data_IF_624709508894
#
_entry.id   IF_624709508894
#
_cell.length_a   1.000
_cell.length_b   1.000
_cell.length_c   1.000
_cell.angle_alpha   90.00
_cell.angle_beta   90.00
_cell.angle_gamma   90.00
#
_symmetry.space_group_name_H-M   'P 1'
#
loop_
_entity.id
_entity.type
_entity.pdbx_description
1 polymer ?
#
# COMPACT_ATOMS: atom_id res chain seq x y z
N UNK A 1 -2.80 7.23 13.95
CA UNK A 1 -1.90 7.25 14.77
C UNK A 1 -1.19 5.90 14.93
N UNK A 2 0.13 6.10 15.06
CA UNK A 2 0.57 4.13 15.33
C UNK A 2 -0.07 3.57 16.12
N UNK A 3 -0.74 3.86 17.22
CA UNK A 3 -1.30 2.75 18.43
C UNK A 3 -2.82 2.38 17.51
N UNK A 4 -3.02 3.42 16.86
CA UNK A 4 -4.39 2.74 15.95
C UNK A 4 -3.97 1.39 15.45
N UNK A 5 -3.16 2.27 13.98
CA UNK A 5 -2.35 1.01 13.63
C UNK A 5 -2.47 -0.37 14.32
N UNK A 6 -1.53 -0.24 15.32
CA UNK A 6 -1.36 -1.28 15.85
C UNK A 6 -2.67 -2.30 16.50
N UNK A 7 -3.15 -1.64 16.95
CA UNK A 7 -5.00 -2.40 17.40
C UNK A 7 -5.64 -2.68 15.95
N UNK A 8 -5.57 -2.13 15.13
CA UNK A 8 -5.95 -2.84 13.57
C UNK A 8 -6.19 -3.80 12.94
N UNK A 9 -4.23 -3.84 13.44
CA UNK A 9 -3.30 -5.37 13.13
C UNK A 9 -3.79 -6.71 13.78
N UNK A 10 -3.71 -6.11 15.20
CA UNK A 10 -4.00 -7.12 16.66
C UNK A 10 -4.97 -7.43 16.16
N UNK A 11 -6.43 -7.42 15.61
CA UNK A 11 -7.49 -7.27 16.27
C UNK A 11 -7.91 -7.91 14.48
N UNK A 12 -7.39 -7.82 13.18
CA UNK A 12 -7.66 -8.35 12.27
C UNK A 12 -6.60 -9.91 12.16
N UNK A 13 -5.19 -9.91 12.62
CA UNK A 13 -4.31 -11.03 12.45
C UNK A 13 -4.14 -11.72 13.68
N UNK A 14 -4.62 -11.53 14.64
CA UNK A 14 -4.07 -12.92 16.25
C UNK A 14 -4.53 -13.90 15.88
N UNK A 15 -5.67 -14.38 15.68
CA UNK A 15 -6.46 -15.59 15.21
C UNK A 15 -5.40 -16.39 14.15
N UNK A 16 -5.12 -15.67 13.37
CA UNK A 16 -3.89 -16.18 12.30
C UNK A 16 -2.74 -16.80 13.08
N UNK A 17 -2.00 -15.96 13.59
CA UNK A 17 -0.79 -15.81 14.02
C UNK A 17 -1.11 -16.71 15.52
N UNK A 18 -2.11 -17.51 15.87
CA UNK A 18 -2.08 -17.86 17.31
C UNK A 18 -2.43 -19.42 16.14
N UNK A 19 -3.34 -19.76 15.49
CA UNK A 19 -3.53 -20.89 14.62
C UNK A 19 -1.69 -21.64 14.36
N UNK A 20 -1.22 -20.31 13.45
CA UNK A 20 0.37 -20.62 12.65
C UNK A 20 1.03 -20.75 14.16
N UNK A 21 1.30 -20.53 15.13
CA UNK A 21 1.96 -20.64 16.41
C UNK A 21 1.58 -22.05 16.93
N UNK A 22 0.21 -22.34 16.77
CA UNK A 22 -0.31 -23.84 17.66
C UNK A 22 0.34 -25.04 16.47
N UNK A 23 0.37 -24.79 15.02
CA UNK A 23 0.75 -25.74 13.98
C UNK A 23 2.16 -25.82 14.08
N UNK A 24 3.03 -24.32 14.55
CA UNK A 24 4.36 -24.82 14.73
C UNK A 24 4.66 -25.87 15.92
N UNK A 25 3.52 -25.42 17.15
CA UNK A 25 4.16 -26.35 17.98
C UNK A 25 3.85 -28.47 18.25
N UNK A 26 2.97 -28.35 17.32
CA UNK A 26 2.66 -29.98 16.71
C UNK A 26 3.63 -30.40 15.95
N UNK A 27 4.39 -29.46 15.56
CA UNK A 27 5.24 -29.64 14.32
C UNK A 27 6.43 -29.57 15.21
N UNK A 28 7.06 -29.23 16.30
CA UNK A 28 8.60 -29.36 16.85
C UNK A 28 8.73 -27.87 16.33
N UNK A 29 8.37 -27.18 15.75
CA UNK A 29 9.20 -25.68 14.96
C UNK A 29 8.40 -24.72 15.71
N UNK A 30 9.03 -24.56 17.21
CA UNK A 30 8.60 -23.05 18.15
C UNK A 30 9.59 -22.17 18.08
N UNK A 31 10.56 -22.69 17.13
CA UNK A 31 11.73 -20.73 16.50
C UNK A 31 10.96 -20.46 15.46
N UNK A 32 9.57 -20.90 15.14
CA UNK A 32 9.05 -20.38 13.93
C UNK A 32 7.90 -19.45 14.69
N UNK A 33 7.44 -19.64 15.87
CA UNK A 33 6.27 -19.05 16.64
C UNK A 33 6.61 -17.28 16.35
N UNK A 34 5.75 -16.47 16.16
CA UNK A 34 5.43 -14.86 16.10
C UNK A 34 4.41 -14.67 17.16
N UNK A 35 5.12 -13.40 17.48
CA UNK A 35 3.73 -11.87 18.03
C UNK A 35 3.18 -11.78 16.98
N UNK A 36 2.17 -11.11 16.89
CA UNK A 36 1.35 -10.05 16.00
C UNK A 36 2.29 -9.16 15.74
N UNK A 37 3.05 -8.07 16.42
CA UNK A 37 4.35 -7.10 16.45
C UNK A 37 5.03 -7.65 15.33
N UNK A 38 5.84 -8.84 15.27
CA UNK A 38 6.52 -9.48 14.06
C UNK A 38 5.85 -9.31 12.72
N UNK A 39 4.59 -9.44 12.76
CA UNK A 39 3.94 -8.96 11.39
C UNK A 39 4.43 -7.13 11.13
N UNK A 40 4.27 -6.31 11.98
CA UNK A 40 4.35 -5.25 11.75
C UNK A 40 5.79 -4.47 11.78
N UNK A 41 6.83 -5.62 11.72
CA UNK A 41 8.40 -5.50 11.68
C UNK A 41 8.82 -5.69 10.04
N UNK A 42 7.53 -6.63 9.29
CA UNK A 42 7.57 -6.70 7.86
C UNK A 42 7.74 -5.51 7.15
N UNK A 43 8.15 -4.64 6.42
CA UNK A 43 7.98 -3.66 5.87
C UNK A 43 7.32 -4.08 4.24
N UNK A 44 7.35 -5.39 3.60
CA UNK A 44 7.23 -5.98 2.57
C UNK A 44 5.46 -6.59 2.64
N UNK A 45 5.26 -6.65 4.14
CA UNK A 45 3.69 -7.49 4.05
C UNK A 45 2.65 -6.53 4.83
N UNK A 46 3.39 -5.48 5.94
CA UNK A 46 2.64 -4.77 7.01
C UNK A 46 2.56 -3.79 7.98
N UNK A 47 2.50 -2.54 7.94
CA UNK A 47 2.01 -2.10 6.76
C UNK A 47 2.70 -1.60 5.87
N UNK A 48 2.31 -1.77 4.17
CA UNK A 48 2.82 -0.81 3.47
C UNK A 48 2.42 0.96 3.40
N UNK A 49 3.15 1.60 3.13
CA UNK A 49 2.82 3.73 3.04
C UNK A 49 2.85 3.57 1.54
N UNK A 50 2.11 4.43 1.00
CA UNK A 50 1.93 5.19 -0.02
C UNK A 50 1.93 6.94 0.50
N UNK A 51 2.78 7.37 -0.84
CA UNK A 51 2.83 9.07 -0.37
C UNK A 51 1.79 9.07 -1.71
N UNK A 52 1.07 10.39 -1.21
CA UNK A 52 0.65 10.93 -2.82
C UNK A 52 0.49 12.28 -2.86
N UNK A 53 1.68 13.08 -4.08
CA UNK A 53 2.12 14.40 -4.07
C UNK A 53 1.53 15.25 -5.17
N UNK A 54 0.81 16.24 -5.92
CA UNK A 54 0.90 16.67 -7.30
C UNK A 54 1.51 17.79 -7.11
N UNK A 55 2.13 17.82 -8.34
CA UNK A 55 3.32 18.57 -8.59
C UNK A 55 4.81 18.93 -7.80
N UNK A 56 5.67 19.88 -8.03
CA UNK A 56 6.88 20.02 -6.98
C UNK A 56 6.79 21.09 -6.17
N UNK A 57 7.70 21.48 -5.75
CA UNK A 57 8.54 22.54 -5.13
C UNK A 57 8.21 24.10 -5.61
N UNK A 58 7.33 24.63 -5.21
CA UNK A 58 6.78 25.91 -5.99
C UNK A 58 5.56 25.70 -6.96
N UNK A 59 5.33 24.77 -7.64
CA UNK A 59 4.77 24.43 -8.56
C UNK A 59 3.66 23.40 -8.07
N UNK A 60 3.17 23.08 -6.43
CA UNK A 60 2.54 22.18 -6.26
C UNK A 60 0.76 22.81 -6.54
N UNK A 61 -0.01 21.81 -6.11
CA UNK A 61 -1.35 22.02 -5.83
C UNK A 61 -2.04 22.40 -4.79
N UNK A 62 -3.00 23.39 -4.17
CA UNK A 62 -3.45 23.52 -2.95
C UNK A 62 -3.61 22.49 -2.20
N UNK A 63 -3.55 22.21 -0.63
CA UNK A 63 -3.83 21.51 0.22
C UNK A 63 -5.31 20.83 0.01
N UNK A 64 -6.09 21.71 -0.20
CA UNK A 64 -7.59 21.18 -0.28
C UNK A 64 -7.89 20.83 -1.22
N UNK A 65 -7.34 20.99 -2.69
CA UNK A 65 -7.30 20.21 -4.18
C UNK A 65 -6.30 19.26 -3.88
N UNK A 66 -5.56 18.88 -3.01
CA UNK A 66 -5.03 17.76 -2.99
C UNK A 66 -6.04 16.77 -2.28
N UNK A 67 -6.35 17.26 -1.35
CA UNK A 67 -7.33 16.64 -0.32
C UNK A 67 -8.55 16.13 -0.81
N UNK A 68 -9.12 17.33 -1.54
CA UNK A 68 -10.19 16.52 -2.73
C UNK A 68 -10.06 15.54 -3.31
N UNK A 69 -8.69 15.51 -4.21
CA UNK A 69 -8.05 14.86 -4.98
C UNK A 69 -8.24 13.22 -4.69
N UNK A 70 -7.19 12.86 -3.33
CA UNK A 70 -6.98 11.77 -2.69
C UNK A 70 -8.35 11.25 -2.09
N UNK A 71 -9.30 12.04 -1.50
CA UNK A 71 -10.61 11.77 -1.22
C UNK A 71 -10.71 11.04 -2.05
N UNK A 72 -11.44 11.47 -3.57
CA UNK A 72 -12.23 10.53 -4.44
C UNK A 72 -11.02 9.52 -4.82
N UNK A 73 -9.86 9.50 -4.73
CA UNK A 73 -9.32 8.74 -5.42
C UNK A 73 -9.56 7.34 -4.33
N UNK A 74 -9.43 7.27 -3.00
CA UNK A 74 -9.76 6.56 -1.97
C UNK A 74 -11.44 5.89 -1.92
N UNK A 75 -12.31 6.36 -2.13
CA UNK A 75 -13.75 5.78 -2.51
C UNK A 75 -13.46 5.09 -3.86
N UNK A 76 -12.83 5.02 -4.91
CA UNK A 76 -12.62 4.05 -5.77
C UNK A 76 -11.92 3.39 -5.34
N UNK A 77 -10.62 3.91 -5.17
CA UNK A 77 -9.87 2.91 -4.11
C UNK A 77 -10.11 1.30 -3.42
N UNK A 78 -10.72 2.26 -2.60
CA UNK A 78 -12.12 1.09 -1.68
C UNK A 78 -13.06 0.20 -2.58
N UNK A 79 -13.42 0.71 -3.52
CA UNK A 79 -14.26 -0.05 -4.41
C UNK A 79 -14.06 -0.91 -5.08
N UNK A 80 -12.46 -0.85 -5.82
CA UNK A 80 -11.86 -1.60 -6.57
C UNK A 80 -11.24 -2.64 -5.96
N UNK A 81 -10.88 -2.61 -4.60
CA UNK A 81 -9.62 -2.94 -4.14
C UNK A 81 -9.61 -3.39 -2.58
N UNK A 82 -11.18 -2.97 -1.84
CA UNK A 82 -11.04 -2.79 -0.56
C UNK A 82 -11.87 -4.10 0.14
N UNK A 83 -12.04 -5.52 -1.06
CA UNK A 83 -12.03 -6.60 -0.76
C UNK A 83 -10.24 -7.50 -0.06
N UNK A 84 -9.36 -6.64 -0.76
CA UNK A 84 -8.31 -7.12 -0.01
C UNK A 84 -7.01 -6.21 0.31
N UNK A 85 -7.50 -4.89 0.43
CA UNK A 85 -6.31 -4.11 0.50
C UNK A 85 -7.04 -3.27 1.54
N UNK A 86 -6.55 -3.07 2.53
CA UNK A 86 -7.35 -2.11 3.47
C UNK A 86 -6.46 -0.78 3.97
N UNK A 87 -6.55 0.35 3.69
CA UNK A 87 -6.39 1.89 3.64
C UNK A 87 -6.64 2.03 5.64
N UNK A 88 -5.35 1.52 6.54
CA UNK A 88 -5.24 1.61 7.73
C UNK A 88 -5.29 3.12 8.61
N UNK A 89 -4.89 4.24 8.21
CA UNK A 89 -4.68 5.45 8.33
C UNK A 89 -4.40 6.30 7.08
N UNK A 90 -4.40 7.62 6.85
CA UNK A 90 -3.33 8.92 6.34
C UNK A 90 -3.12 9.67 7.32
N UNK A 91 -2.48 10.70 6.79
CA UNK A 91 -2.09 12.22 7.14
C UNK A 91 -1.83 13.00 6.13
N UNK A 92 -2.27 14.25 6.06
CA UNK A 92 -1.97 15.35 5.22
C UNK A 92 -0.42 16.02 5.74
N UNK A 93 0.63 16.33 4.93
CA UNK A 93 1.23 17.01 5.89
C UNK A 93 1.47 18.33 4.72
N UNK A 94 1.81 19.54 5.51
CA UNK A 94 2.09 20.62 4.89
C UNK A 94 3.39 21.20 5.32
N UNK A 95 4.08 20.88 6.33
CA UNK A 95 5.39 21.10 6.68
C UNK A 95 6.27 20.90 6.03
N UNK A 96 6.60 20.59 5.39
CA UNK A 96 7.57 20.06 3.96
C UNK A 96 7.56 20.68 2.70
N UNK A 97 7.35 22.08 2.82
CA UNK A 97 7.55 23.09 1.48
C UNK A 97 6.36 22.38 -0.01
N UNK A 98 5.57 21.43 0.21
CA UNK A 98 4.94 20.52 -1.00
C UNK A 98 4.11 19.86 -0.09
N UNK A 99 2.67 20.39 -0.23
CA UNK A 99 1.23 19.49 0.37
C UNK A 99 1.63 18.16 0.01
N UNK A 100 1.59 16.94 0.55
CA UNK A 100 1.67 15.88 0.38
C UNK A 100 0.91 14.90 1.43
N UNK A 101 0.04 13.32 0.90
CA UNK A 101 -0.34 12.38 1.96
C UNK A 101 0.55 10.90 1.87
N UNK A 102 0.55 11.23 3.50
CA UNK A 102 1.08 9.68 3.68
C UNK A 102 -0.32 9.14 4.32
N UNK A 103 -0.08 7.74 3.41
CA UNK A 103 -1.31 6.79 3.81
C UNK A 103 -0.50 5.30 4.17
N UNK A 104 -1.16 4.43 4.52
CA UNK A 104 -0.58 3.21 4.91
C UNK A 104 -2.00 2.37 5.40
N UNK A 105 -1.53 0.97 4.27
CA UNK A 105 -2.28 0.15 3.71
C UNK A 105 -1.94 -1.62 3.88
N UNK A 106 -2.76 -2.48 4.20
CA UNK A 106 -2.19 -3.60 4.21
C UNK A 106 -3.00 -4.53 2.67
N UNK A 107 -2.51 -5.56 2.62
CA UNK A 107 -2.65 -6.44 1.90
C UNK A 107 -2.97 -7.86 2.59
N UNK A 108 -4.31 -8.21 2.42
CA UNK A 108 -4.26 -9.67 3.04
C UNK A 108 -5.42 -10.18 2.21
N UNK A 109 -5.19 -11.86 2.32
CA UNK A 109 -6.39 -12.75 1.64
C UNK A 109 -6.42 -14.10 2.77
N UNK A 110 -7.08 -15.16 2.52
CA UNK A 110 -7.44 -15.59 2.75
C UNK A 110 -5.90 -16.81 2.72
N UNK A 111 -5.20 -17.77 3.78
CA UNK A 111 -4.29 -18.80 3.36
C UNK A 111 -5.28 -20.05 2.96
N UNK A 112 -4.41 -21.17 3.29
CA UNK A 112 -4.17 -22.72 2.96
C UNK A 112 -5.92 -23.15 3.90
N UNK A 113 -5.28 -22.56 4.94
CA UNK A 113 -6.42 -22.99 5.96
C UNK A 113 -7.85 -22.31 6.55
N UNK A 114 -8.32 -20.75 5.28
CA UNK A 114 -8.91 -20.36 5.82
C UNK A 114 -8.67 -18.90 6.43
N UNK A 115 -7.67 -18.73 6.77
CA UNK A 115 -7.14 -18.08 8.33
C UNK A 115 -6.92 -16.12 7.49
N UNK A 116 -7.32 -15.00 7.31
CA UNK A 116 -6.96 -13.72 6.95
C UNK A 116 -5.62 -13.53 7.56
N UNK A 117 -4.92 -13.32 6.30
CA UNK A 117 -3.44 -12.88 6.98
C UNK A 117 -2.48 -11.88 6.10
N UNK A 118 -1.91 -11.28 6.13
CA UNK A 118 -0.98 -10.27 5.35
C UNK A 118 -0.43 -11.07 4.15
N UNK A 119 -0.38 -11.16 2.66
CA UNK A 119 -0.22 -11.30 2.02
C UNK A 119 -0.10 -10.87 0.32
N UNK A 120 0.73 -9.91 0.31
CA UNK A 120 0.91 -8.69 -0.99
C UNK A 120 0.35 -9.38 -2.65
N UNK A 121 0.89 -10.76 -2.61
CA UNK A 121 0.90 -11.31 -4.03
C UNK A 121 -0.52 -12.10 -4.37
N UNK A 122 -0.29 -12.34 -3.50
CA UNK A 122 -1.60 -13.17 -3.42
C UNK A 122 -3.02 -12.53 -3.51
N UNK A 123 -2.91 -11.29 -2.61
CA UNK A 123 -3.88 -10.32 -2.55
C UNK A 123 -4.02 -9.30 -4.04
N UNK A 124 -3.19 -9.47 -4.21
CA UNK A 124 -3.26 -8.82 -6.12
C UNK A 124 -3.62 -9.91 -7.32
N UNK A 125 -2.99 -10.87 -6.88
CA UNK A 125 -3.71 -12.23 -7.60
C UNK A 125 -4.93 -12.66 -7.71
N UNK A 126 -5.24 -12.46 -6.49
CA UNK A 126 -7.21 -12.80 -6.44
C UNK A 126 -8.10 -11.54 -7.02
N UNK A 127 -7.36 -10.26 -6.64
CA UNK A 127 -7.93 -9.28 -7.37
C UNK A 127 -7.59 -9.39 -8.90
N UNK A 128 -7.18 -10.07 -9.48
CA UNK A 128 -6.86 -9.71 -11.22
C UNK A 128 -5.85 -9.29 -11.65
N UNK A 129 -5.10 -8.60 -10.75
CA UNK A 129 -3.59 -8.08 -11.33
C UNK A 129 -3.30 -8.66 -11.70
N UNK A 130 -2.33 -8.50 -13.02
CA UNK A 130 -1.47 -9.64 -13.88
C UNK A 130 0.12 -8.85 -13.59
N UNK A 131 1.15 -9.54 -14.14
CA UNK A 131 2.77 -9.15 -14.16
C UNK A 131 2.44 -8.43 -15.01
N UNK A 132 3.29 -7.36 -14.67
CA UNK A 132 3.74 -6.44 -16.09
C UNK A 132 4.14 -7.19 -17.82
N UNK A 133 5.13 -8.70 -17.44
CA UNK A 133 4.93 -9.54 -18.28
C UNK A 133 4.50 -10.85 -17.82
N UNK A 134 3.71 -11.37 -18.51
CA UNK A 134 3.02 -12.97 -18.02
C UNK A 134 3.67 -13.76 -18.46
N UNK A 135 4.58 -13.58 -19.57
CA UNK A 135 5.21 -14.79 -20.14
C UNK A 135 6.78 -15.06 -19.46
N UNK A 136 7.35 -14.30 -18.42
CA UNK A 136 8.27 -14.13 -17.81
C UNK A 136 7.97 -14.91 -16.01
N UNK A 137 9.08 -15.44 -15.76
CA UNK A 137 8.78 -15.60 -14.15
C UNK A 137 8.87 -14.74 -13.21
N UNK A 138 7.74 -14.69 -12.31
CA UNK A 138 7.89 -13.59 -11.06
C UNK A 138 9.02 -13.43 -10.75
N UNK A 139 9.49 -12.30 -10.51
CA UNK A 139 11.04 -11.92 -9.90
C UNK A 139 10.77 -9.98 -9.04
N UNK A 140 11.79 -10.44 -9.09
CA UNK A 140 11.84 -8.28 -8.21
C UNK A 140 11.36 -7.48 -9.60
N UNK A 141 11.59 -7.37 -10.76
CA UNK A 141 10.94 -6.91 -11.66
C UNK A 141 9.96 -7.09 -12.65
N UNK A 142 9.79 -8.08 -11.96
CA UNK A 142 8.04 -8.51 -12.64
C UNK A 142 7.27 -9.45 -11.65
N UNK A 143 6.62 -8.41 -10.93
CA UNK A 143 5.74 -8.51 -9.95
C UNK A 143 4.24 -7.85 -9.88
N UNK A 144 3.31 -7.84 -9.25
CA UNK A 144 1.73 -7.75 -9.79
C UNK A 144 1.78 -6.25 -8.51
N UNK A 145 2.87 -5.95 -7.91
CA UNK A 145 2.67 -4.93 -7.01
C UNK A 145 3.06 -3.71 -8.34
N UNK A 146 4.22 -3.96 -8.77
CA UNK A 146 3.92 -2.58 -10.34
C UNK A 146 3.14 -2.18 -11.12
N UNK A 147 2.42 -3.37 -11.18
CA UNK A 147 1.06 -3.68 -12.07
C UNK A 147 0.26 -2.44 -11.29
N UNK A 148 0.07 -2.61 -9.94
CA UNK A 148 -0.90 -2.36 -9.03
C UNK A 148 -0.68 -0.41 -8.98
N UNK A 149 0.31 -0.53 -8.99
CA UNK A 149 1.07 0.62 -8.48
C UNK A 149 1.12 2.12 -9.85
N UNK A 150 1.09 1.15 -10.58
CA UNK A 150 0.58 1.88 -12.44
C UNK A 150 -0.70 2.01 -12.98
N UNK A 151 -1.76 1.19 -11.97
CA UNK A 151 -3.47 1.41 -12.15
C UNK A 151 -3.27 2.52 -11.39
N UNK A 152 -3.05 2.13 -9.64
CA UNK A 152 -3.50 3.28 -8.51
C UNK A 152 -2.81 4.79 -9.37
N UNK A 153 -1.72 5.05 -9.87
CA UNK A 153 -1.61 6.14 -10.35
C UNK A 153 -2.20 7.18 -11.58
N UNK A 154 -2.66 5.80 -12.88
CA UNK A 154 -3.55 5.85 -13.66
C UNK A 154 -4.99 6.29 -13.13
N UNK A 155 -5.78 6.04 -11.87
CA UNK A 155 -6.57 6.01 -11.25
C UNK A 155 -6.36 7.75 -11.01
N UNK A 156 -5.13 7.95 -10.29
CA UNK A 156 -5.14 8.99 -9.27
C UNK A 156 -5.02 10.16 -10.35
N UNK A 157 -4.79 10.10 -11.47
CA UNK A 157 -4.41 10.94 -12.83
C UNK A 157 -5.78 11.28 -13.29
N UNK A 158 -6.77 10.26 -13.65
CA UNK A 158 -7.57 10.54 -14.55
C UNK A 158 -8.82 11.57 -13.30
N UNK A 159 -8.27 11.00 -12.22
CA UNK A 159 -9.23 11.95 -10.61
C UNK A 159 -8.32 13.71 -11.52
N UNK A 160 -7.15 14.02 -11.25
CA UNK A 160 -6.90 14.89 -11.10
C UNK A 160 -7.41 15.66 -12.63
N UNK A 161 -6.92 15.32 -13.77
CA UNK A 161 -7.73 15.42 -14.68
C UNK A 161 -8.85 16.07 -14.60
N UNK A 162 -10.33 14.95 -13.84
CA UNK A 162 -11.57 15.52 -13.94
C UNK A 162 -11.47 16.96 -12.25
N UNK A 163 -10.95 17.21 -11.73
CA UNK A 163 -10.38 18.47 -10.95
C UNK A 163 -10.33 19.47 -12.17
N UNK A 164 -9.71 19.46 -13.54
CA UNK A 164 -9.07 20.29 -14.33
C UNK A 164 -7.49 20.55 -13.87
N UNK A 165 -7.31 19.89 -13.49
CA UNK A 165 -5.67 19.93 -13.42
C UNK A 165 -4.92 19.49 -14.64
N UNK A 166 -3.40 19.76 -15.58
CA UNK A 166 -2.68 19.78 -16.79
C UNK A 166 -2.00 18.93 -16.05
N UNK A 167 -1.84 17.39 -16.41
CA UNK A 167 -0.53 16.59 -15.51
C UNK A 167 0.29 16.26 -16.83
N UNK A 168 1.46 15.95 -16.82
CA UNK A 168 2.45 15.21 -17.76
C UNK A 168 1.84 13.71 -17.84
N UNK A 169 1.47 13.41 -18.90
CA UNK A 169 1.25 11.36 -19.10
C UNK A 169 2.50 11.16 -18.78
N UNK A 170 4.01 11.11 -19.24
CA UNK A 170 4.88 10.36 -19.24
C UNK A 170 5.78 10.56 -18.05
N UNK A 171 5.98 9.99 -17.14
CA UNK A 171 6.98 9.87 -15.65
C UNK A 171 7.91 10.84 -16.13
N UNK A 172 8.44 11.76 -15.29
CA UNK A 172 9.74 12.23 -15.80
C UNK A 172 10.55 11.67 -14.33
N UNK A 173 11.48 10.83 -15.23
CA UNK A 173 12.24 10.02 -14.14
C UNK A 173 13.31 11.40 -14.49
N UNK A 174 13.55 12.22 -13.19
CA UNK A 174 14.36 13.32 -13.15
C UNK A 174 15.51 12.20 -12.87
N UNK A 175 16.72 12.55 -13.50
CA UNK A 175 17.94 11.91 -13.11
C UNK A 175 18.70 12.80 -11.85
N UNK A 176 18.01 12.91 -10.74
CA UNK A 176 18.31 13.43 -9.68
C UNK A 176 18.80 12.79 -8.78
N UNK A 177 20.33 13.03 -8.70
CA UNK A 177 20.89 12.45 -8.02
C UNK A 177 20.22 12.34 -6.14
N UNK A 178 20.12 11.44 -5.32
CA UNK A 178 19.33 11.73 -4.38
C UNK A 178 20.00 12.38 -3.16
N UNK A 179 19.28 14.06 -3.11
CA UNK A 179 19.94 15.04 -2.45
C UNK A 179 20.13 14.65 -0.82
N UNK A 180 21.45 13.83 -0.75
CA UNK A 180 21.52 13.73 1.30
C UNK A 180 20.43 14.85 2.17
N UNK A 181 20.33 15.09 2.98
CA UNK A 181 19.55 15.76 3.29
C UNK A 181 20.87 16.19 4.43
N UNK A 182 21.34 17.48 4.16
CA UNK A 182 22.49 17.90 5.23
C UNK A 182 21.82 18.60 6.24
#
# INVERSE_FOLDING_TARGET
SRRQRQMCIRDSYSDHVEAQNARNEKTRHTERNRTVEDLLKNNKTCPEESIYQIGTMGESVSPDTLFSIVNEFYQEFERRFGSHIHILDWALHLDEGTPHIHERHVFDCENRYGELCPQQEKALEELGIPLPNPEKPKGRNNNRKQTFDAVCRTILFDIARRHGLHLDQEPSYGGRDYLEKQ
#
